data_IF_072162021126
#
_entry.id   IF_072162021126
#
_cell.length_a   1.000
_cell.length_b   1.000
_cell.length_c   1.000
_cell.angle_alpha   90.00
_cell.angle_beta   90.00
_cell.angle_gamma   90.00
#
_symmetry.space_group_name_H-M   'P 1'
#
loop_
_entity.id
_entity.type
_entity.pdbx_description
1 polymer ?
#
# COMPACT_ATOMS: atom_id res chain seq x y z
N UNK A 1 -14.76 10.63 -19.94
CA UNK A 1 -13.13 11.20 -19.36
C UNK A 1 -13.56 10.16 -17.74
N UNK A 2 -12.77 9.16 -17.66
CA UNK A 2 -12.71 8.21 -16.48
C UNK A 2 -12.55 8.87 -15.22
N UNK A 3 -12.82 9.37 -14.71
CA UNK A 3 -12.43 10.41 -13.24
C UNK A 3 -12.60 9.51 -11.74
N UNK A 4 -12.03 8.54 -11.83
CA UNK A 4 -11.67 7.25 -11.12
C UNK A 4 -10.46 7.71 -10.41
N UNK A 5 -10.13 9.07 -9.15
CA UNK A 5 -8.76 9.76 -8.76
C UNK A 5 -8.70 8.40 -7.75
N UNK A 6 -9.27 7.15 -7.77
CA UNK A 6 -8.85 6.17 -6.88
C UNK A 6 -8.56 4.15 -8.08
N UNK A 7 -6.87 4.11 -7.88
CA UNK A 7 -6.89 2.77 -7.91
C UNK A 7 -6.24 1.78 -7.35
N UNK A 8 -6.72 0.40 -7.13
CA UNK A 8 -6.41 -0.38 -6.28
C UNK A 8 -5.61 -1.72 -7.00
N UNK A 9 -3.86 -1.54 -6.78
CA UNK A 9 -3.09 -2.44 -7.76
C UNK A 9 -2.83 -3.46 -6.80
N UNK A 10 -2.80 -4.71 -6.91
CA UNK A 10 -2.53 -6.21 -6.33
C UNK A 10 -1.79 -7.11 -7.00
N UNK A 11 -1.07 -7.46 -6.10
CA UNK A 11 0.37 -7.74 -6.68
C UNK A 11 0.78 -9.18 -5.79
N UNK A 12 1.17 -10.79 -6.41
CA UNK A 12 1.21 -11.80 -5.24
C UNK A 12 3.09 -11.66 -6.10
N UNK A 13 4.15 -12.29 -4.72
CA UNK A 13 5.39 -12.72 -4.54
C UNK A 13 5.14 -13.56 -4.44
N UNK A 14 6.29 -14.73 -5.22
CA UNK A 14 6.71 -16.32 -4.05
C UNK A 14 8.02 -16.31 -4.61
N UNK A 15 8.22 -17.14 -3.41
CA UNK A 15 10.05 -17.58 -3.43
C UNK A 15 9.74 -18.56 -4.60
N UNK A 16 10.81 -18.88 -5.59
CA UNK A 16 11.37 -19.71 -6.41
C UNK A 16 12.81 -19.57 -6.66
N UNK A 17 13.64 -21.07 -6.09
CA UNK A 17 14.70 -21.16 -6.10
C UNK A 17 15.37 -20.26 -5.11
N UNK A 18 14.76 -19.46 -4.02
CA UNK A 18 15.90 -18.92 -3.32
C UNK A 18 15.21 -17.05 -3.80
N UNK A 19 14.96 -17.09 -4.85
CA UNK A 19 15.03 -15.81 -5.30
C UNK A 19 13.09 -16.02 -5.29
N UNK A 20 13.02 -14.18 -4.93
CA UNK A 20 11.45 -13.70 -4.84
C UNK A 20 11.42 -13.51 -6.41
N UNK A 21 9.98 -14.08 -6.93
CA UNK A 21 9.35 -13.67 -8.22
C UNK A 21 8.28 -13.21 -7.99
N UNK A 22 8.08 -12.10 -8.90
CA UNK A 22 6.42 -11.84 -9.31
C UNK A 22 5.45 -12.25 -9.75
N UNK A 23 4.26 -12.56 -9.17
CA UNK A 23 3.58 -13.84 -9.97
C UNK A 23 2.30 -12.85 -10.42
N UNK A 24 1.16 -13.40 -10.69
CA UNK A 24 -0.06 -12.74 -11.16
C UNK A 24 0.02 -11.39 -10.61
N UNK A 25 -0.71 -10.24 -10.98
CA UNK A 25 -0.87 -8.74 -10.67
C UNK A 25 -2.05 -8.09 -11.54
N UNK A 26 -2.95 -6.97 -10.76
CA UNK A 26 -3.83 -6.67 -11.73
C UNK A 26 -4.06 -5.20 -10.64
N UNK A 27 -4.92 -4.63 -11.23
CA UNK A 27 -5.94 -3.33 -10.79
C UNK A 27 -7.27 -3.31 -11.28
N UNK A 28 -7.70 -2.65 -10.00
CA UNK A 28 -8.92 -2.44 -9.78
C UNK A 28 -9.77 -1.04 -9.54
N UNK A 29 -10.94 -0.48 -9.82
CA UNK A 29 -11.04 0.61 -8.80
C UNK A 29 -11.88 0.30 -7.68
N UNK A 30 -12.04 -0.74 -7.18
CA UNK A 30 -12.86 -1.63 -6.36
C UNK A 30 -12.16 -2.23 -4.90
N UNK A 31 -11.78 -1.86 -4.16
CA UNK A 31 -10.63 -2.29 -3.11
C UNK A 31 -11.62 -3.58 -2.62
N UNK A 32 -12.44 -4.09 -2.41
CA UNK A 32 -12.80 -5.37 -1.99
C UNK A 32 -12.99 -6.48 -3.62
N UNK A 33 -13.03 -5.87 -4.60
CA UNK A 33 -12.45 -6.96 -5.82
C UNK A 33 -11.26 -7.32 -6.02
N UNK A 34 -10.34 -5.82 -5.67
CA UNK A 34 -9.02 -6.06 -6.03
C UNK A 34 -8.70 -7.57 -4.64
N UNK A 35 -9.02 -7.39 -3.32
CA UNK A 35 -8.83 -7.99 -2.53
C UNK A 35 -9.19 -9.82 -2.83
N UNK A 36 -10.31 -9.80 -3.42
CA UNK A 36 -10.96 -10.99 -3.91
C UNK A 36 -10.33 -12.11 -5.24
N UNK A 37 -9.74 -10.93 -5.74
CA UNK A 37 -8.91 -11.63 -6.69
C UNK A 37 -7.44 -11.67 -6.25
N UNK A 38 -6.96 -11.34 -5.48
CA UNK A 38 -5.48 -11.28 -4.82
C UNK A 38 -5.20 -12.53 -3.87
N UNK A 39 -6.63 -12.42 -3.33
CA UNK A 39 -6.86 -14.01 -2.26
C UNK A 39 -7.18 -15.05 -3.66
N UNK A 40 -7.87 -14.90 -4.59
CA UNK A 40 -7.93 -16.18 -5.44
C UNK A 40 -6.73 -16.77 -6.34
N UNK A 41 -5.83 -15.20 -6.95
CA UNK A 41 -4.27 -15.85 -6.74
C UNK A 41 -3.63 -16.35 -5.90
N UNK A 42 -3.35 -16.06 -4.96
CA UNK A 42 -2.15 -16.89 -4.52
C UNK A 42 -3.03 -18.18 -3.76
N UNK A 43 -4.12 -18.61 -3.64
CA UNK A 43 -4.84 -19.96 -3.83
C UNK A 43 -4.28 -20.74 -4.97
N UNK A 44 -3.92 -20.41 -5.54
CA UNK A 44 -3.52 -21.24 -6.77
C UNK A 44 -1.88 -21.47 -6.45
N UNK A 45 -1.30 -20.72 -5.49
CA UNK A 45 0.02 -21.40 -5.03
C UNK A 45 0.21 -22.83 -4.13
N UNK A 46 0.65 -23.19 -4.29
CA UNK A 46 0.67 -24.51 -3.39
C UNK A 46 1.10 -24.04 -1.56
N UNK A 47 0.54 -24.54 -0.58
CA UNK A 47 0.40 -23.63 0.60
C UNK A 47 2.08 -23.98 0.98
N UNK A 48 2.68 -24.85 0.73
CA UNK A 48 4.06 -25.02 1.27
C UNK A 48 5.05 -23.85 0.38
N UNK A 49 4.61 -23.22 -0.78
CA UNK A 49 4.98 -22.17 -1.09
C UNK A 49 5.41 -20.94 -0.44
N UNK A 50 6.47 -20.63 -0.29
CA UNK A 50 6.29 -18.64 0.07
C UNK A 50 5.75 -17.70 -0.52
N UNK A 51 4.69 -18.12 -0.37
CA UNK A 51 3.60 -16.60 -1.42
C UNK A 51 2.95 -16.52 -0.44
N UNK A 52 3.12 -14.47 -0.87
CA UNK A 52 2.67 -13.52 -0.52
C UNK A 52 1.97 -12.40 -1.31
N UNK A 53 1.18 -11.30 -0.80
CA UNK A 53 0.86 -10.43 -1.54
C UNK A 53 0.50 -8.78 -1.08
N UNK A 54 0.45 -8.08 -2.08
CA UNK A 54 0.13 -6.84 -1.05
C UNK A 54 -0.75 -5.89 -2.17
N UNK A 55 -1.55 -5.25 -1.53
CA UNK A 55 -2.42 -4.25 -2.33
C UNK A 55 -1.78 -2.85 -2.04
N UNK A 56 -1.97 -1.83 -3.32
CA UNK A 56 -1.24 -0.54 -2.86
C UNK A 56 -2.40 0.51 -3.55
N UNK A 57 -2.83 1.10 -3.08
CA UNK A 57 -3.98 2.17 -2.80
C UNK A 57 -3.22 3.33 -3.90
N UNK A 58 -3.61 3.83 -5.13
CA UNK A 58 -2.87 4.78 -5.80
C UNK A 58 -4.53 5.77 -6.11
N UNK A 59 -3.50 7.21 -5.67
CA UNK A 59 -4.58 8.47 -4.98
C UNK A 59 -4.33 9.36 -6.38
N UNK A 60 -4.92 9.90 -7.45
CA UNK A 60 -4.66 10.61 -8.39
C UNK A 60 -5.02 12.26 -8.03
N UNK A 61 -4.29 12.96 -8.14
CA UNK A 61 -4.53 14.45 -7.68
C UNK A 61 -4.20 15.00 -8.90
N UNK A 62 -5.61 15.46 -9.75
CA UNK A 62 -5.73 16.03 -10.87
C UNK A 62 -5.46 17.54 -10.49
N UNK A 63 -5.26 17.73 -8.89
CA UNK A 63 -5.52 19.03 -8.52
C UNK A 63 -4.27 19.70 -7.94
N UNK A 64 -3.21 18.89 -7.96
CA UNK A 64 -1.75 19.15 -8.03
C UNK A 64 -1.05 19.84 -8.80
N UNK A 65 -0.50 20.72 -8.83
CA UNK A 65 0.74 21.14 -10.09
C UNK A 65 2.03 21.22 -9.62
N UNK A 66 2.41 20.07 -10.10
CA UNK A 66 2.52 19.45 -11.10
C UNK A 66 1.00 17.93 -10.52
N UNK A 67 0.52 17.58 -11.08
CA UNK A 67 -0.41 16.24 -11.34
C UNK A 67 0.21 15.39 -10.60
N UNK A 68 -0.08 14.80 -8.97
CA UNK A 68 0.62 14.12 -7.68
C UNK A 68 0.10 12.94 -8.11
N UNK A 69 0.66 11.62 -8.24
CA UNK A 69 0.04 10.34 -8.07
C UNK A 69 0.80 9.83 -6.75
N UNK A 70 0.13 9.48 -5.37
CA UNK A 70 0.47 9.14 -4.60
C UNK A 70 0.00 7.48 -4.26
N UNK A 71 0.71 6.65 -4.16
CA UNK A 71 0.81 5.16 -3.88
C UNK A 71 1.33 4.54 -2.70
N UNK A 72 0.16 4.38 -1.94
CA UNK A 72 0.03 3.92 -0.30
C UNK A 72 -0.04 2.10 -0.19
N UNK A 73 1.04 1.24 -0.23
CA UNK A 73 0.58 -0.15 0.82
C UNK A 73 -0.33 0.05 1.65
N UNK A 74 -1.84 -0.33 1.23
CA UNK A 74 -2.83 -0.47 2.69
C UNK A 74 -3.07 -2.31 2.96
N UNK A 75 -2.79 -3.12 2.72
CA UNK A 75 -2.86 -4.65 2.59
C UNK A 75 -1.90 -5.24 2.36
N UNK A 76 -1.48 -6.21 3.19
CA UNK A 76 -1.15 -7.46 3.08
C UNK A 76 -1.28 -8.63 3.29
N UNK A 77 -1.23 -9.71 2.47
CA UNK A 77 -1.54 -11.16 2.28
C UNK A 77 -0.61 -12.20 1.93
N UNK A 78 -0.75 -13.09 3.26
CA UNK A 78 -0.06 -14.05 3.07
C UNK A 78 -0.65 -15.54 3.41
N UNK A 79 0.07 -16.88 2.24
CA UNK A 79 -0.76 -17.46 2.45
C UNK A 79 -0.22 -19.04 3.03
N UNK A 80 -0.87 -19.10 4.64
CA UNK A 80 -0.53 -19.76 5.18
C UNK A 80 -0.56 -21.50 5.22
N UNK A 81 0.90 -22.10 6.06
CA UNK A 81 0.57 -23.71 5.25
C UNK A 81 -0.74 -24.29 5.43
N UNK A 82 -1.76 -24.31 6.19
CA UNK A 82 -3.42 -24.42 5.91
C UNK A 82 -3.91 -24.43 4.27
N UNK A 83 -3.64 -23.50 3.71
CA UNK A 83 -4.36 -22.68 2.39
C UNK A 83 -4.90 -21.63 2.87
N UNK A 84 -4.55 -21.24 4.44
CA UNK A 84 -5.66 -20.32 4.12
C UNK A 84 -4.94 -18.67 4.17
N UNK A 85 -5.61 -17.66 3.10
CA UNK A 85 -5.11 -16.26 3.41
C UNK A 85 -5.26 -15.61 4.74
N UNK A 86 -4.07 -15.01 5.13
CA UNK A 86 -4.08 -13.84 6.10
C UNK A 86 -3.55 -12.77 5.83
N UNK A 87 -4.99 -11.45 6.27
CA UNK A 87 -4.73 -10.14 5.93
C UNK A 87 -4.45 -9.37 6.84
N UNK A 88 -3.45 -8.63 6.48
CA UNK A 88 -2.45 -7.71 7.43
C UNK A 88 -3.06 -6.06 6.60
N UNK A 89 -3.31 -4.94 7.79
CA UNK A 89 -3.51 -3.75 7.35
C UNK A 89 -1.67 -3.13 7.64
N UNK A 90 -1.40 -2.59 6.42
CA UNK A 90 0.00 -2.49 6.56
C UNK A 90 -0.10 -0.64 6.89
N UNK A 91 -1.39 0.25 6.49
CA UNK A 91 -1.23 1.47 6.67
C UNK A 91 -0.22 1.88 8.39
N UNK A 92 0.47 2.46 8.05
CA UNK A 92 1.21 3.38 9.07
C UNK A 92 0.26 4.37 9.32
N UNK A 93 -0.89 4.52 10.37
CA UNK A 93 -1.31 6.16 10.54
C UNK A 93 -0.19 6.81 10.67
N UNK A 94 0.11 7.54 9.09
CA UNK A 94 0.50 8.81 8.87
C UNK A 94 -0.07 9.70 10.28
N UNK A 95 0.16 9.73 10.78
CA UNK A 95 0.20 10.72 12.15
C UNK A 95 1.52 11.93 11.81
N UNK A 96 1.08 12.39 10.94
CA UNK A 96 2.06 13.59 10.16
C UNK A 96 2.41 14.44 11.79
N UNK A 97 3.73 14.32 11.86
CA UNK A 97 4.18 15.03 13.11
C UNK A 97 3.74 16.92 12.61
N UNK A 98 3.00 17.31 13.36
CA UNK A 98 2.46 18.92 13.12
C UNK A 98 2.37 19.48 14.38
N UNK A 99 3.66 18.44 15.61
CA UNK A 99 3.43 19.54 16.86
C UNK A 99 5.28 19.19 17.33
N UNK A 100 5.72 19.84 16.35
CA UNK A 100 7.23 20.22 17.05
C UNK A 100 7.87 21.29 16.36
N UNK A 101 7.51 21.79 15.26
CA UNK A 101 8.17 23.15 14.74
C UNK A 101 7.21 23.99 14.97
N UNK A 102 7.67 24.62 16.04
CA UNK A 102 6.52 25.31 16.87
C UNK A 102 7.32 26.21 18.17
N UNK A 103 8.39 27.22 17.76
CA UNK A 103 8.77 28.75 18.09
C UNK A 103 9.98 28.86 17.99
N UNK A 104 11.18 29.04 17.19
CA UNK A 104 11.51 29.68 16.68
C UNK A 104 10.88 31.17 16.50
N UNK A 105 10.71 32.11 17.59
CA UNK A 105 10.78 34.02 17.31
C UNK A 105 11.97 34.13 18.16
N UNK A 106 12.99 34.59 17.36
CA UNK A 106 13.90 35.41 18.28
C UNK A 106 13.05 37.13 17.65
N UNK A 107 13.60 37.82 18.96
CA UNK A 107 13.79 39.36 18.82
C UNK A 107 13.25 39.31 20.42
N UNK A 108 14.56 40.30 21.62
CA UNK A 108 15.16 41.33 20.16
C UNK A 108 15.61 42.20 21.47
N UNK A 109 16.82 42.65 22.51
CA UNK A 109 17.14 43.72 23.01
C UNK A 109 16.71 44.36 23.68
N UNK A 110 17.25 45.46 24.84
CA UNK A 110 16.85 46.50 25.90
C UNK A 110 17.22 46.22 27.57
N UNK A 111 18.59 46.57 27.78
CA UNK A 111 18.84 47.69 28.76
C UNK A 111 18.06 47.78 29.81
N UNK A 112 18.78 47.69 30.68
CA UNK A 112 18.58 48.71 31.81
C UNK A 112 20.22 48.07 33.05
#
# INVERSE_FOLDING_TARGET
>A
MSSEPVRFEWEVFYSHQGEQKLGPCGVNVFQATAMDQLRTALRRFPPDAEAWGRICKRVYDHNAFPPECSRYEVWRAELDAAGSVRWQIVQKTTDQEVAASGRTRGNGNGDE
#
